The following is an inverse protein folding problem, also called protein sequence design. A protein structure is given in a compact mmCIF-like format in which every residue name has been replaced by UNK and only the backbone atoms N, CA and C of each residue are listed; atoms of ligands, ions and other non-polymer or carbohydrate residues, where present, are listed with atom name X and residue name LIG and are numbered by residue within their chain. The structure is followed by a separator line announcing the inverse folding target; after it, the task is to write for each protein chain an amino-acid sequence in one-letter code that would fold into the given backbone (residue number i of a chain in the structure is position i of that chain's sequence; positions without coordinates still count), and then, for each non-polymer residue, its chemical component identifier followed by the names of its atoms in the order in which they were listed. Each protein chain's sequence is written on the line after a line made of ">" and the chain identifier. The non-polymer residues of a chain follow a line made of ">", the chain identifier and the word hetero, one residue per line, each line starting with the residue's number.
data_IF_017442862384
#
_entry.id   IF_017442862384
#
_cell.length_a   1.000
_cell.length_b   1.000
_cell.length_c   1.000
_cell.angle_alpha   90.00
_cell.angle_beta   90.00
_cell.angle_gamma   90.00
#
_symmetry.space_group_name_H-M   'P 1'
#
loop_
_entity.id
_entity.type
_entity.pdbx_description
1 polymer ?
#
# COMPACT_ATOMS: atom_id res chain seq x y z
N UNK A 1 32.53 43.25 -2.65
CA UNK A 1 32.87 41.71 -2.60
C UNK A 1 31.65 41.10 -2.02
N UNK A 2 31.04 40.20 -2.19
CA UNK A 2 30.06 39.62 -0.99
C UNK A 2 31.00 38.80 0.04
N UNK A 3 30.26 39.13 0.97
CA UNK A 3 31.04 38.19 2.09
C UNK A 3 30.92 36.88 2.08
N UNK A 4 31.39 36.13 2.60
CA UNK A 4 30.77 34.03 2.87
C UNK A 4 29.27 34.23 3.41
N UNK A 5 29.19 35.53 4.24
CA UNK A 5 27.06 35.28 4.23
C UNK A 5 26.27 35.47 3.41
N UNK A 6 26.83 36.37 2.54
CA UNK A 6 26.01 36.83 1.62
C UNK A 6 25.81 35.79 0.46
N UNK A 7 27.35 35.29 0.30
CA UNK A 7 27.13 33.84 -0.70
C UNK A 7 26.45 32.65 -0.27
N UNK A 8 26.16 33.03 1.33
CA UNK A 8 25.67 31.35 1.85
C UNK A 8 23.62 31.83 1.68
N UNK A 9 23.33 33.42 1.86
CA UNK A 9 22.63 33.91 1.59
C UNK A 9 21.41 33.58 0.30
N UNK A 10 22.45 33.81 -0.71
CA UNK A 10 22.16 33.73 -1.98
C UNK A 10 22.86 32.52 -2.88
N UNK A 11 23.28 31.71 -2.02
CA UNK A 11 22.47 30.14 -3.16
C UNK A 11 21.60 29.57 -2.78
N UNK A 12 20.76 29.14 -4.57
CA UNK A 12 19.69 28.69 -4.43
C UNK A 12 19.53 27.39 -3.26
N UNK A 13 18.43 27.54 -2.71
CA UNK A 13 17.80 26.13 -1.77
C UNK A 13 17.74 24.91 -3.01
N UNK A 14 18.70 23.96 -2.74
CA UNK A 14 18.44 22.37 -3.72
C UNK A 14 17.06 21.92 -3.98
N UNK A 15 16.63 22.02 -5.16
CA UNK A 15 15.51 21.45 -5.38
C UNK A 15 15.35 19.98 -5.64
N UNK A 16 14.20 18.89 -5.29
CA UNK A 16 15.04 17.26 -5.76
C UNK A 16 15.15 17.33 -7.17
N UNK A 17 15.06 18.32 -8.22
CA UNK A 17 15.80 17.79 -9.42
C UNK A 17 17.18 18.04 -9.40
N UNK A 18 17.70 18.95 -8.36
CA UNK A 18 18.87 19.42 -7.95
C UNK A 18 20.17 17.82 -7.62
N UNK A 19 19.10 16.63 -7.31
CA UNK A 19 19.26 15.14 -6.16
C UNK A 19 19.42 14.17 -7.39
N UNK A 20 20.30 13.45 -7.29
CA UNK A 20 20.70 12.35 -8.24
C UNK A 20 20.97 12.75 -9.70
N UNK A 21 19.91 12.00 -11.02
CA UNK A 21 19.86 12.47 -12.04
C UNK A 21 19.20 13.02 -12.30
N UNK A 22 18.10 14.01 -11.60
CA UNK A 22 17.09 15.06 -11.85
C UNK A 22 15.06 14.13 -11.94
N UNK A 23 15.34 13.00 -12.05
CA UNK A 23 14.25 12.19 -12.46
C UNK A 23 13.57 12.37 -11.32
N UNK A 24 13.89 12.63 -10.18
CA UNK A 24 12.67 13.30 -9.06
C UNK A 24 12.60 14.53 -8.93
N UNK A 25 10.67 15.48 -9.33
CA UNK A 25 10.26 16.52 -9.23
C UNK A 25 10.33 16.88 -7.40
N UNK A 26 9.53 17.95 -7.36
CA UNK A 26 9.46 18.74 -6.39
C UNK A 26 8.22 18.34 -5.79
N UNK A 27 7.54 18.00 -6.47
CA UNK A 27 6.05 17.21 -6.61
C UNK A 27 5.84 15.68 -5.88
N UNK A 28 6.88 14.95 -6.58
CA UNK A 28 7.42 13.55 -6.42
C UNK A 28 7.87 13.77 -4.68
N UNK A 29 9.26 14.33 -4.90
CA UNK A 29 9.89 14.25 -3.03
C UNK A 29 8.32 14.60 -2.45
N UNK A 30 7.69 15.48 -2.59
CA UNK A 30 6.80 16.05 -1.24
C UNK A 30 5.91 14.78 -1.21
N UNK A 31 5.49 13.60 -2.04
CA UNK A 31 5.04 12.83 -1.32
C UNK A 31 5.40 11.73 -0.28
N UNK A 32 6.51 12.05 0.16
CA UNK A 32 6.86 11.48 1.47
C UNK A 32 7.00 12.66 2.75
N UNK A 33 6.22 13.60 2.57
CA UNK A 33 6.72 14.89 3.56
C UNK A 33 5.74 14.37 4.78
N UNK A 34 4.98 13.63 4.17
CA UNK A 34 3.81 13.02 5.16
C UNK A 34 4.07 12.08 6.45
N UNK A 35 4.93 11.09 5.61
CA UNK A 35 5.55 9.75 6.26
C UNK A 35 5.24 9.45 7.99
N UNK A 36 4.84 9.15 8.37
CA UNK A 36 5.10 9.01 10.02
C UNK A 36 6.17 8.53 10.78
N UNK A 37 6.85 7.64 9.83
CA UNK A 37 7.68 6.77 10.18
C UNK A 37 8.64 6.86 8.63
N UNK A 38 9.85 5.50 9.47
CA UNK A 38 10.67 4.93 7.95
C UNK A 38 10.02 4.58 7.03
N UNK A 39 10.27 4.87 5.72
CA UNK A 39 9.32 4.26 4.80
C UNK A 39 9.38 2.55 4.38
N UNK A 40 10.62 2.57 4.41
CA UNK A 40 10.95 0.89 4.49
C UNK A 40 10.01 0.35 5.50
N UNK A 41 10.13 0.74 6.65
CA UNK A 41 9.27 0.19 7.62
C UNK A 41 7.71 0.37 7.27
N UNK A 42 7.21 0.79 6.68
CA UNK A 42 5.96 0.84 6.69
C UNK A 42 5.54 -0.05 5.37
N UNK A 43 6.43 0.36 4.86
CA UNK A 43 6.22 -1.02 3.43
C UNK A 43 6.46 -2.53 3.82
N UNK A 44 7.16 -2.86 4.67
CA UNK A 44 7.62 -3.80 5.58
C UNK A 44 6.55 -4.16 6.48
N UNK A 45 5.46 -3.69 7.00
CA UNK A 45 4.19 -3.72 7.64
C UNK A 45 3.04 -4.16 6.83
N UNK A 46 3.40 -4.22 5.36
CA UNK A 46 2.35 -4.60 4.31
C UNK A 46 2.36 -6.16 4.12
N UNK A 47 1.60 -6.76 4.07
CA UNK A 47 1.44 -8.04 3.30
C UNK A 47 1.61 -8.40 2.09
N UNK A 48 2.72 -8.87 1.66
CA UNK A 48 3.33 -9.07 0.62
C UNK A 48 2.61 -9.54 -0.72
N UNK A 49 2.45 -9.85 -1.92
CA UNK A 49 1.54 -10.38 -3.02
C UNK A 49 1.82 -11.83 -2.38
N UNK A 50 3.06 -11.67 -2.31
CA UNK A 50 3.60 -13.94 -1.87
C UNK A 50 3.00 -14.23 -0.60
N UNK A 51 2.20 -13.50 -0.41
CA UNK A 51 1.69 -14.00 0.90
C UNK A 51 2.78 -13.74 2.22
N UNK A 52 1.87 -13.96 3.56
CA UNK A 52 2.42 -14.12 4.67
C UNK A 52 1.29 -14.97 5.90
N UNK A 53 2.63 -14.83 7.18
CA UNK A 53 1.29 -15.14 8.05
C UNK A 53 0.84 -13.42 8.84
N UNK A 54 -0.63 -13.37 8.95
CA UNK A 54 -1.55 -12.20 9.82
C UNK A 54 -1.13 -12.67 11.42
N UNK A 55 -0.60 -11.62 11.92
CA UNK A 55 -1.11 -11.77 14.02
C UNK A 55 -1.93 -11.27 13.79
N UNK A 56 -2.56 -10.58 13.50
CA UNK A 56 -3.50 -10.10 13.85
C UNK A 56 -5.54 -10.68 12.41
N UNK A 57 -6.63 -9.91 12.92
CA UNK A 57 -7.34 -9.98 12.45
C UNK A 57 -7.52 -9.50 11.17
N UNK A 58 -8.18 -9.90 10.14
CA UNK A 58 -8.19 -9.25 8.54
C UNK A 58 -9.51 -8.80 8.92
N UNK A 59 -9.99 -7.82 8.92
CA UNK A 59 -11.54 -7.55 9.33
C UNK A 59 -12.22 -7.22 7.53
N UNK A 60 -13.29 -7.67 7.00
CA UNK A 60 -13.62 -7.67 5.62
C UNK A 60 -14.97 -6.54 5.74
N UNK A 61 -15.62 -5.54 5.30
CA UNK A 61 -16.51 -5.33 5.45
C UNK A 61 -17.95 -5.46 5.12
N UNK A 62 -19.26 -5.25 4.91
CA UNK A 62 -20.07 -5.39 4.79
C UNK A 62 -20.26 -5.55 3.41
N UNK A 63 -20.80 -6.69 2.36
CA UNK A 63 -20.61 -6.39 0.98
C UNK A 63 -18.94 -6.46 0.43
N UNK A 64 -18.30 -6.81 1.33
CA UNK A 64 -17.38 -6.96 0.83
C UNK A 64 -16.23 -8.89 0.81
N UNK A 65 -16.14 -8.82 -0.14
CA UNK A 65 -15.81 -10.64 -0.51
C UNK A 65 -14.67 -10.61 -0.30
N UNK A 66 -14.11 -12.04 0.49
CA UNK A 66 -12.91 -12.34 0.12
C UNK A 66 -12.70 -13.40 -1.23
N UNK A 67 -12.01 -13.01 -1.81
CA UNK A 67 -12.55 -14.11 -3.09
C UNK A 67 -10.92 -15.05 -3.22
N UNK A 68 -11.22 -16.24 -3.92
CA UNK A 68 -10.43 -17.26 -4.18
C UNK A 68 -10.88 -17.85 -5.38
N UNK A 69 -9.59 -17.87 -5.97
CA UNK A 69 -9.50 -18.43 -8.10
C UNK A 69 -9.55 -17.25 -8.65
N UNK A 70 -9.08 -17.61 -9.91
CA UNK A 70 -9.02 -16.41 -11.07
C UNK A 70 -10.13 -15.98 -11.61
N UNK A 71 -11.62 -16.20 -10.91
CA UNK A 71 -12.63 -15.87 -11.82
C UNK A 71 -13.57 -15.52 -10.36
N UNK A 72 -12.59 -15.57 -9.43
CA UNK A 72 -13.43 -15.18 -7.80
C UNK A 72 -14.66 -16.15 -7.61
N UNK A 73 -14.34 -17.88 -7.96
CA UNK A 73 -14.87 -18.70 -7.57
C UNK A 73 -15.23 -19.38 -6.18
N UNK A 74 -14.59 -18.99 -5.66
CA UNK A 74 -14.91 -19.15 -4.29
C UNK A 74 -14.77 -17.70 -3.48
N UNK A 75 -16.34 -17.57 -2.66
CA UNK A 75 -16.62 -16.07 -1.58
C UNK A 75 -16.57 -16.58 -0.58
N UNK A 76 -16.11 -15.73 0.18
CA UNK A 76 -16.87 -15.79 1.69
C UNK A 76 -16.87 -14.47 1.84
N UNK A 77 -17.97 -13.97 2.43
CA UNK A 77 -18.60 -12.31 2.51
C UNK A 77 -19.92 -12.30 3.79
N UNK A 78 -19.94 -11.73 4.22
CA UNK A 78 -21.30 -11.06 4.73
C UNK A 78 -21.62 -9.69 4.27
N UNK A 79 -23.13 -10.18 4.17
CA UNK A 79 -24.08 -8.88 3.15
C UNK A 79 -24.95 -8.16 4.25
N UNK A 80 -24.82 -7.76 5.72
CA UNK A 80 -25.13 -6.53 6.44
C UNK A 80 -25.96 -7.40 7.46
N UNK A 81 -26.46 -8.91 6.77
CA UNK A 81 -27.43 -9.63 7.38
C UNK A 81 -27.00 -11.19 7.81
N UNK A 82 -26.60 -11.44 6.46
CA UNK A 82 -26.24 -13.03 6.47
C UNK A 82 -24.99 -12.90 6.00
N UNK A 83 -24.09 -14.38 6.67
CA UNK A 83 -22.83 -14.72 6.38
C UNK A 83 -22.85 -16.29 4.80
N UNK A 84 -22.53 -15.80 4.17
CA UNK A 84 -21.83 -16.65 2.68
C UNK A 84 -20.67 -17.41 2.40
N UNK A 85 -20.96 -18.27 2.03
CA UNK A 85 -19.56 -18.79 1.82
C UNK A 85 -20.21 -19.66 0.14
N UNK A 86 -20.11 -19.09 -0.58
CA UNK A 86 -20.17 -19.36 -2.46
C UNK A 86 -19.29 -19.80 -2.99
N UNK A 87 -19.69 -20.83 -3.75
CA UNK A 87 -19.27 -21.49 -4.87
C UNK A 87 -19.81 -21.08 -5.97
N UNK A 88 -19.14 -19.68 -6.39
CA UNK A 88 -19.90 -19.21 -7.85
C UNK A 88 -18.91 -19.57 -9.18
N UNK A 89 -18.29 -20.88 -8.86
CA UNK A 89 -17.55 -21.24 -10.28
C UNK A 89 -17.97 -22.29 -10.66
N UNK A 90 -17.06 -22.88 -11.38
CA UNK A 90 -17.58 -24.41 -12.38
C UNK A 90 -17.01 -25.46 -11.00
N UNK A 91 -17.33 -26.65 -10.69
CA UNK A 91 -17.49 -27.84 -9.85
C UNK A 91 -18.47 -27.80 -8.83
N UNK A 92 -18.26 -27.49 -7.43
CA UNK A 92 -18.73 -28.03 -6.49
C UNK A 92 -17.50 -27.69 -5.21
N UNK A 93 -18.40 -27.03 -4.16
CA UNK A 93 -17.92 -27.11 -2.52
C UNK A 93 -17.46 -28.28 -2.03
N UNK A 94 -16.60 -28.50 -1.56
CA UNK A 94 -16.14 -29.65 -0.76
C UNK A 94 -15.91 -29.73 0.12
N UNK A 95 -16.28 -29.80 1.53
CA UNK A 95 -15.74 -29.83 2.62
C UNK A 95 -15.31 -31.23 3.14
N UNK A 96 -13.78 -31.50 3.64
CA UNK A 96 -13.33 -32.19 3.84
C UNK A 96 -12.44 -32.35 5.26
N UNK A 97 -13.42 -33.47 5.88
CA UNK A 97 -12.34 -33.92 7.22
C UNK A 97 -11.27 -34.70 7.45
#
# INVERSE_FOLDING_TARGET
>A
MATYESRRYNTPVPEATSIADGSVNNTEFQFINTLSSNAQTQITARLPLAGGTMTGDLNFGDNVDANFGAGADLKIYHDGSNSFVEDAGTGRLTLIS
#
